data_IF_516066212934
#
_entry.id   IF_516066212934
#
_cell.length_a   1.000
_cell.length_b   1.000
_cell.length_c   1.000
_cell.angle_alpha   90.00
_cell.angle_beta   90.00
_cell.angle_gamma   90.00
#
_symmetry.space_group_name_H-M   'P 1'
#
loop_
_entity.id
_entity.type
_entity.pdbx_description
1 polymer ?
#
# COMPACT_ATOMS: atom_id res chain seq x y z
N UNK A 1 8.88 3.71 16.31
CA UNK A 1 8.43 2.19 15.94
C UNK A 1 9.29 2.01 13.87
N UNK A 2 9.21 0.13 14.20
CA UNK A 2 9.85 -0.11 13.06
C UNK A 2 9.35 0.01 12.16
N UNK A 3 10.22 0.77 10.46
CA UNK A 3 9.45 0.75 9.02
C UNK A 3 9.13 -0.47 8.92
N UNK A 4 9.93 -1.74 8.95
CA UNK A 4 9.21 -2.96 8.66
C UNK A 4 7.97 -3.23 9.46
N UNK A 5 7.22 -2.95 10.61
CA UNK A 5 5.95 -3.39 11.27
C UNK A 5 4.83 -2.44 10.40
N UNK A 6 5.29 -1.36 9.75
CA UNK A 6 4.48 -0.51 9.32
C UNK A 6 4.53 -0.92 8.07
N UNK A 7 5.03 -1.39 7.17
CA UNK A 7 4.66 -2.00 5.66
C UNK A 7 4.08 -3.52 5.84
N UNK A 8 4.50 -3.94 7.09
CA UNK A 8 3.35 -5.28 7.26
C UNK A 8 1.88 -5.56 7.59
N UNK A 9 1.98 -4.02 8.45
CA UNK A 9 0.72 -3.83 8.76
C UNK A 9 0.44 -3.23 7.57
N UNK A 10 0.48 -2.44 6.56
CA UNK A 10 -0.17 -2.14 4.98
C UNK A 10 -0.40 -2.93 3.95
N UNK A 11 0.53 -4.01 4.27
CA UNK A 11 0.21 -5.19 3.57
C UNK A 11 -1.14 -5.96 4.07
N UNK A 12 -0.94 -6.65 4.98
CA UNK A 12 -2.16 -7.41 5.97
C UNK A 12 -3.43 -6.25 5.83
N UNK A 13 -3.44 -4.97 5.71
CA UNK A 13 -4.90 -4.40 5.48
C UNK A 13 -5.35 -4.20 4.00
N UNK A 14 -4.30 -4.04 3.44
CA UNK A 14 -4.77 -4.21 1.83
C UNK A 14 -4.98 -5.36 1.30
N UNK A 15 -4.57 -6.33 1.70
CA UNK A 15 -4.83 -7.91 1.29
C UNK A 15 -6.18 -7.93 2.03
N UNK A 16 -6.71 -7.57 3.38
CA UNK A 16 -8.07 -7.73 3.88
C UNK A 16 -9.00 -7.18 3.16
N UNK A 17 -8.60 -5.47 3.22
CA UNK A 17 -9.97 -5.29 2.08
C UNK A 17 -9.94 -5.26 0.77
N UNK A 18 -9.01 -5.49 0.20
CA UNK A 18 -9.20 -6.08 -1.31
C UNK A 18 -10.17 -7.22 -1.56
N UNK A 19 -9.69 -8.21 0.08
CA UNK A 19 -10.74 -9.77 -0.28
C UNK A 19 -11.98 -9.49 0.01
N UNK A 20 -12.84 -8.30 1.24
CA UNK A 20 -13.71 -8.51 1.84
C UNK A 20 -14.73 -7.61 0.78
N UNK A 21 -13.81 -7.18 -0.02
CA UNK A 21 -14.55 -5.36 -1.33
C UNK A 21 -14.59 -5.80 -2.55
N UNK A 22 -13.86 -7.12 -2.38
CA UNK A 22 -13.68 -7.70 -4.03
C UNK A 22 -12.92 -6.67 -4.91
N UNK A 23 -12.00 -5.80 -4.64
CA UNK A 23 -11.94 -4.96 -5.42
C UNK A 23 -10.18 -4.94 -5.73
N UNK A 24 -9.14 -4.23 -6.58
CA UNK A 24 -7.75 -4.19 -6.45
C UNK A 24 -7.70 -2.77 -5.45
N UNK A 25 -6.36 -3.40 -4.54
CA UNK A 25 -5.92 -2.25 -3.53
C UNK A 25 -4.39 -2.19 -4.29
N UNK A 26 -3.88 -1.01 -3.64
CA UNK A 26 -2.44 -0.31 -3.97
C UNK A 26 -1.74 -0.24 -2.69
N UNK A 27 -0.72 -0.96 -2.24
CA UNK A 27 0.36 -0.17 -1.53
C UNK A 27 1.10 0.55 -1.76
N UNK A 28 1.11 1.95 -1.80
CA UNK A 28 2.29 2.89 -1.86
C UNK A 28 3.03 3.43 -0.76
N UNK A 29 4.17 3.51 -1.42
CA UNK A 29 5.66 3.60 -0.35
C UNK A 29 5.81 5.65 -0.52
N UNK A 30 5.66 6.35 0.06
CA UNK A 30 5.92 7.95 -0.44
C UNK A 30 6.65 8.68 1.05
N UNK A 31 6.96 9.70 0.63
CA UNK A 31 7.25 10.79 1.91
C UNK A 31 6.12 11.33 2.42
N UNK A 32 6.48 11.76 3.91
CA UNK A 32 5.67 12.68 4.69
C UNK A 32 6.35 13.88 4.25
N UNK A 33 5.17 15.41 3.89
CA UNK A 33 5.70 16.15 3.83
C UNK A 33 6.00 17.47 4.57
N UNK A 34 5.87 16.97 6.06
CA UNK A 34 5.71 17.65 7.30
C UNK A 34 7.07 16.71 7.85
N UNK A 35 7.64 15.65 8.44
CA UNK A 35 8.37 14.53 8.85
C UNK A 35 9.44 14.55 7.94
N UNK A 36 9.54 14.23 6.66
CA UNK A 36 10.42 13.47 5.68
C UNK A 36 10.50 12.40 5.92
N UNK A 37 9.78 11.59 6.36
CA UNK A 37 9.70 10.19 7.12
C UNK A 37 9.12 9.56 6.03
N UNK A 38 9.82 8.02 5.22
CA UNK A 38 8.68 7.80 4.52
C UNK A 38 7.63 6.43 5.33
N UNK A 39 6.45 6.73 4.46
CA UNK A 39 5.09 6.11 5.08
C UNK A 39 4.47 5.33 3.89
N UNK A 40 3.75 4.88 4.42
CA UNK A 40 2.83 3.67 3.75
C UNK A 40 1.44 3.88 3.82
N UNK A 41 0.66 3.99 2.44
CA UNK A 41 -0.56 4.01 2.67
C UNK A 41 -1.21 3.10 1.32
N UNK A 42 -2.78 3.01 1.45
CA UNK A 42 -3.18 1.85 1.06
C UNK A 42 -4.62 2.72 -0.48
N UNK A 43 -4.50 3.09 -1.48
CA UNK A 43 -4.99 3.20 -2.38
C UNK A 43 -5.77 1.90 -3.24
N UNK A 44 -7.30 2.65 -3.38
CA UNK A 44 -7.63 1.60 -4.49
C UNK A 44 -8.47 1.88 -6.36
N UNK A 45 -7.45 3.53 -6.50
CA UNK A 45 -7.65 3.93 -7.50
C UNK A 45 -6.47 3.87 -8.90
N UNK A 46 -5.24 3.83 -7.89
CA UNK A 46 -3.88 3.33 -8.65
C UNK A 46 -3.38 4.47 -9.23
N UNK A 47 -3.44 5.57 -8.79
CA UNK A 47 -3.02 7.09 -8.93
C UNK A 47 -1.53 6.79 -8.35
N UNK A 48 -0.84 6.75 -8.56
CA UNK A 48 0.79 6.74 -8.15
C UNK A 48 1.52 7.94 -8.47
N UNK A 49 1.80 8.72 -7.67
CA UNK A 49 2.63 10.29 -8.32
C UNK A 49 3.81 10.04 -8.37
N UNK A 50 4.98 10.96 -9.68
CA UNK A 50 6.36 10.60 -9.42
C UNK A 50 7.38 10.11 -8.92
N UNK A 51 6.77 10.57 -7.25
CA UNK A 51 7.81 10.58 -6.48
C UNK A 51 7.91 9.74 -5.24
N UNK A 52 6.33 8.63 -6.03
CA UNK A 52 5.59 7.50 -4.96
C UNK A 52 6.09 6.19 -5.37
N UNK A 53 6.40 4.69 -4.79
CA UNK A 53 6.52 3.78 -5.46
C UNK A 53 5.75 2.64 -5.19
N UNK A 54 4.90 1.95 -5.90
CA UNK A 54 4.07 1.04 -5.82
C UNK A 54 4.95 -0.70 -5.19
N UNK A 55 4.45 -0.91 -3.81
CA UNK A 55 5.13 -1.72 -3.80
C UNK A 55 4.09 -3.10 -3.13
N UNK A 56 3.27 -2.81 -3.25
CA UNK A 56 2.11 -4.07 -3.63
C UNK A 56 0.80 -3.81 -4.06
N UNK A 57 0.32 -4.95 -4.75
CA UNK A 57 -0.98 -4.87 -5.26
C UNK A 57 -1.79 -6.38 -4.93
N UNK A 58 -3.12 -6.00 -4.53
CA UNK A 58 -4.17 -6.71 -4.35
C UNK A 58 -5.11 -7.00 -5.01
N UNK A 59 -5.54 -8.08 -5.76
CA UNK A 59 -6.55 -8.27 -6.17
C UNK A 59 -7.66 -9.59 -5.37
N UNK A 60 -8.52 -9.50 -5.16
CA UNK A 60 -9.58 -10.10 -4.06
C UNK A 60 -8.99 -11.14 -2.99
N UNK A 61 -7.82 -9.93 -2.59
CA UNK A 61 -7.04 -10.80 -1.57
C UNK A 61 -5.41 -11.35 -1.84
N UNK A 62 -5.69 -11.50 -3.23
CA UNK A 62 -4.55 -12.08 -3.60
C UNK A 62 -3.35 -11.24 -4.38
N UNK A 63 -2.05 -11.47 -3.83
CA UNK A 63 -1.18 -10.13 -4.53
C UNK A 63 -1.12 -10.69 -5.72
N UNK A 64 -1.00 -9.76 -6.79
CA UNK A 64 -0.66 -9.87 -8.25
C UNK A 64 0.25 -9.18 -8.58
N UNK A 65 1.13 -8.61 -7.97
CA UNK A 65 2.09 -8.00 -8.66
C UNK A 65 3.42 -8.64 -8.21
N UNK A 66 4.90 -8.71 -8.54
CA UNK A 66 6.45 -8.96 -8.62
C UNK A 66 6.30 -9.49 -7.32
#
# INVERSE_FOLDING_TARGET
MDKENELSVALEKAKKISKNTCSVMFVIKSIDKETDDEVYYIDDNGLIRSWELLIATFDNGIRIDQ
#
